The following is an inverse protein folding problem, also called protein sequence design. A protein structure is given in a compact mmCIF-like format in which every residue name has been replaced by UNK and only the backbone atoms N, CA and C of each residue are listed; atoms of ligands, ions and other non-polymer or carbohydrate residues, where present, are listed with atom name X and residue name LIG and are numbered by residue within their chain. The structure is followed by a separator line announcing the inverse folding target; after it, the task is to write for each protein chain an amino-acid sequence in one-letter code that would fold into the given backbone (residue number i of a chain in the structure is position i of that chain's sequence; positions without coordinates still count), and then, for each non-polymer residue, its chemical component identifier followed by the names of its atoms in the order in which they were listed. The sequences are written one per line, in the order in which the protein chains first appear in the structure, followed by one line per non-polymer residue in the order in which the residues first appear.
data_IF_880012658566
#
_entry.id   IF_880012658566
#
_cell.length_a   1.000
_cell.length_b   1.000
_cell.length_c   1.000
_cell.angle_alpha   90.00
_cell.angle_beta   90.00
_cell.angle_gamma   90.00
#
_symmetry.space_group_name_H-M   'P 1'
#
loop_
_entity.id
_entity.type
_entity.pdbx_description
1 polymer ?
#
# COMPACT_ATOMS: atom_id res chain seq x y z
N UNK A 1 -12.56 1.84 7.92
CA UNK A 1 -11.82 0.68 6.69
C UNK A 1 -12.01 1.30 5.53
N UNK A 2 -13.02 2.07 5.06
CA UNK A 2 -13.23 2.61 3.43
C UNK A 2 -12.59 4.11 3.71
N UNK A 3 -11.64 4.54 4.02
CA UNK A 3 -11.05 6.14 4.00
C UNK A 3 -10.72 6.12 2.62
N UNK A 4 -9.34 5.55 2.63
CA UNK A 4 -8.67 5.24 1.37
C UNK A 4 -9.20 4.90 -0.22
N UNK A 5 -10.33 4.23 0.11
CA UNK A 5 -11.09 3.96 -1.21
C UNK A 5 -12.11 4.81 -1.26
N UNK A 6 -12.39 5.84 -0.47
CA UNK A 6 -13.59 7.12 -0.74
C UNK A 6 -12.48 8.35 -0.64
N UNK A 7 -11.62 8.65 -0.63
CA UNK A 7 -10.94 9.78 -0.69
C UNK A 7 -10.32 9.70 -2.09
N UNK A 8 -9.82 8.69 -2.69
CA UNK A 8 -8.57 8.56 -3.63
C UNK A 8 -9.39 7.72 -5.05
N UNK A 9 -10.94 8.37 -4.95
CA UNK A 9 -11.76 7.46 -6.00
C UNK A 9 -11.65 8.78 -7.08
N UNK A 10 -10.91 7.97 -7.97
CA UNK A 10 -10.59 9.22 -8.88
C UNK A 10 -10.77 8.71 -10.59
N UNK A 11 -11.22 9.22 -11.86
CA UNK A 11 -10.98 8.82 -13.16
C UNK A 11 -9.70 8.22 -13.77
N UNK A 12 -9.75 7.16 -14.57
CA UNK A 12 -8.68 6.62 -14.71
C UNK A 12 -7.33 5.78 -14.03
N UNK A 13 -8.01 5.69 -13.31
CA UNK A 13 -6.91 5.33 -11.72
C UNK A 13 -7.94 3.59 -11.45
N UNK A 14 -7.06 2.81 -10.63
CA UNK A 14 -7.42 1.10 -10.12
C UNK A 14 -7.07 1.42 -8.87
N UNK A 15 -7.75 1.15 -7.68
CA UNK A 15 -7.31 0.94 -6.15
C UNK A 15 -7.28 -0.67 -5.72
N UNK A 16 -5.79 -1.37 -6.14
CA UNK A 16 -5.79 -2.87 -5.70
C UNK A 16 -5.59 -2.81 -3.49
N UNK A 17 -6.97 -3.92 -3.55
CA UNK A 17 -7.36 -3.69 -2.27
C UNK A 17 -7.61 -5.02 -2.01
N UNK A 18 -6.90 -5.41 -0.21
CA UNK A 18 -7.44 -6.09 0.24
C UNK A 18 -9.21 -7.36 0.11
N UNK A 19 -8.96 -8.24 0.35
CA UNK A 19 -10.45 -8.83 0.39
C UNK A 19 -11.58 -8.06 1.62
N UNK A 20 -10.49 -8.08 2.27
CA UNK A 20 -11.48 -7.03 3.58
C UNK A 20 -12.13 -5.94 3.24
N UNK A 21 -11.34 -5.22 3.16
CA UNK A 21 -11.40 -3.57 2.64
C UNK A 21 -12.72 -3.30 1.25
N UNK A 22 -12.59 -4.29 0.70
CA UNK A 22 -13.94 -4.50 -0.59
C UNK A 22 -15.01 -4.62 -0.20
N UNK A 23 -14.87 -5.72 1.23
CA UNK A 23 -16.14 -6.30 1.71
C UNK A 23 -17.02 -5.01 2.84
N UNK A 24 -15.50 -4.10 3.48
CA UNK A 24 -15.96 -3.04 4.10
C UNK A 24 -16.31 -1.73 3.59
N UNK A 25 -16.21 -2.15 1.61
CA UNK A 25 -16.45 -0.66 1.14
C UNK A 25 -18.24 -1.20 0.91
N UNK A 26 -18.39 -2.15 0.74
CA UNK A 26 -19.55 -2.95 0.31
C UNK A 26 -20.77 -2.83 1.19
N UNK A 27 -20.41 -3.22 2.13
CA UNK A 27 -21.20 -2.90 3.93
C UNK A 27 -21.31 -1.19 4.01
N UNK A 28 -20.41 -0.52 3.98
CA UNK A 28 -20.76 0.52 4.25
C UNK A 28 -19.97 2.20 4.00
N UNK A 29 -19.58 1.94 2.51
CA UNK A 29 -18.81 2.37 1.74
C UNK A 29 -19.67 3.51 1.09
N UNK A 30 -18.92 5.12 1.07
CA UNK A 30 -19.49 5.92 0.31
C UNK A 30 -18.57 6.29 -0.34
N UNK A 31 -19.35 7.10 -1.93
CA UNK A 31 -18.73 8.07 -2.68
C UNK A 31 -18.76 9.49 -2.47
N UNK A 32 -18.47 10.49 -1.99
CA UNK A 32 -18.44 11.75 -2.16
C UNK A 32 -18.23 12.69 -3.44
N UNK A 33 -17.89 11.76 -4.37
CA UNK A 33 -17.15 12.75 -5.77
C UNK A 33 -15.95 12.26 -5.89
N UNK A 34 -15.46 12.37 -7.47
CA UNK A 34 -14.39 11.98 -7.80
C UNK A 34 -13.41 12.81 -6.92
N UNK A 35 -12.54 12.57 -7.00
CA UNK A 35 -11.07 13.08 -6.17
C UNK A 35 -10.48 14.45 -7.48
N UNK A 36 -10.87 15.48 -6.70
CA UNK A 36 -10.71 16.68 -7.49
C UNK A 36 -9.13 16.86 -8.12
N UNK A 37 -9.40 17.40 -9.29
CA UNK A 37 -8.07 17.71 -10.38
C UNK A 37 -7.33 18.57 -9.79
N UNK A 38 -8.13 19.85 -8.93
CA UNK A 38 -6.90 20.70 -7.93
C UNK A 38 -7.47 20.83 -7.20
N UNK A 39 -6.26 20.05 -6.13
CA UNK A 39 -6.29 20.09 -4.89
C UNK A 39 -6.05 21.20 -4.25
N UNK A 40 -6.22 22.05 -3.68
CA UNK A 40 -5.68 22.93 -2.27
C UNK A 40 -3.99 22.49 -2.53
N UNK A 41 -3.36 23.82 -2.16
CA UNK A 41 -1.88 24.11 -2.81
C UNK A 41 -1.31 22.80 -2.22
N UNK A 42 -0.79 21.65 -3.30
CA UNK A 42 -0.25 20.56 -2.60
C UNK A 42 1.18 21.19 -2.53
N UNK A 43 1.77 22.37 -2.78
CA UNK A 43 2.85 22.97 -2.47
C UNK A 43 2.77 23.73 -0.65
N UNK A 44 1.64 24.27 -0.65
CA UNK A 44 1.27 24.64 0.48
C UNK A 44 1.62 23.71 2.10
N UNK A 45 0.90 23.03 1.55
CA UNK A 45 0.50 21.41 2.30
C UNK A 45 2.05 20.20 2.42
N UNK A 46 2.82 20.57 1.51
CA UNK A 46 4.18 20.00 1.45
C UNK A 46 5.26 20.79 2.46
N UNK A 47 4.99 22.56 2.44
CA UNK A 47 5.70 23.85 2.94
C UNK A 47 5.28 23.03 4.30
N UNK A 48 4.13 23.34 4.92
CA UNK A 48 3.78 23.13 6.31
C UNK A 48 4.24 21.78 6.63
N UNK A 49 4.53 20.64 6.26
CA UNK A 49 5.26 19.46 6.56
C UNK A 49 6.55 19.66 6.61
N UNK A 50 7.32 20.63 5.84
CA UNK A 50 8.54 20.91 6.37
C UNK A 50 9.11 21.84 7.21
N UNK A 51 8.12 22.46 7.34
CA UNK A 51 8.25 24.08 8.69
C UNK A 51 7.84 23.05 10.35
N UNK A 52 6.81 21.58 9.59
CA UNK A 52 7.21 21.13 11.31
C UNK A 52 8.02 19.74 11.18
N UNK A 53 9.28 20.25 10.42
CA UNK A 53 10.61 19.10 10.72
C UNK A 53 10.32 17.87 9.79
N UNK A 54 9.76 17.95 9.31
CA UNK A 54 9.54 16.79 8.01
C UNK A 54 10.05 16.80 7.12
N UNK A 55 10.86 15.85 6.28
CA UNK A 55 11.81 15.72 5.01
C UNK A 55 10.88 14.53 4.10
N UNK A 56 9.97 14.97 3.17
CA UNK A 56 9.67 14.04 2.80
C UNK A 56 10.34 13.26 1.76
N UNK A 57 10.73 14.10 1.63
CA UNK A 57 11.63 13.18 0.25
C UNK A 57 12.61 11.99 1.29
N UNK A 58 13.37 12.33 1.67
CA UNK A 58 14.02 11.56 3.23
C UNK A 58 12.95 10.14 3.80
N UNK A 59 12.02 10.81 3.71
CA UNK A 59 10.90 9.89 4.87
C UNK A 59 10.02 8.58 3.15
N UNK A 60 10.21 9.18 2.02
CA UNK A 60 9.87 8.49 0.21
C UNK A 60 11.16 7.40 0.18
N UNK A 61 12.51 8.17 0.93
CA UNK A 61 13.25 6.92 0.43
C UNK A 61 13.50 6.12 1.62
N UNK A 62 13.14 6.19 2.98
CA UNK A 62 13.26 5.20 3.69
C UNK A 62 12.42 4.16 3.19
N UNK A 63 10.77 4.85 3.08
CA UNK A 63 9.61 3.91 2.89
C UNK A 63 10.00 2.65 1.68
N UNK A 64 10.11 3.32 0.39
CA UNK A 64 11.06 2.82 -0.55
C UNK A 64 11.89 1.89 0.08
N UNK A 65 12.91 1.60 0.71
CA UNK A 65 14.02 0.81 0.84
C UNK A 65 13.47 -0.22 1.50
N UNK A 66 12.65 0.29 2.65
CA UNK A 66 12.04 -0.88 3.69
C UNK A 66 11.32 -1.38 2.83
N UNK A 67 10.05 -1.09 2.02
CA UNK A 67 9.39 -1.84 0.77
C UNK A 67 10.17 -2.90 0.21
N UNK A 68 11.36 -2.29 -0.65
CA UNK A 68 11.84 -3.31 -1.72
C UNK A 68 12.31 -4.68 -0.43
N UNK A 69 13.22 -4.63 0.79
CA UNK A 69 13.47 -5.45 1.72
C UNK A 69 12.56 -5.96 1.89
N UNK A 70 11.35 -5.84 2.40
CA UNK A 70 10.30 -6.79 2.56
C UNK A 70 9.62 -7.59 1.73
N UNK A 71 9.58 -7.23 0.72
CA UNK A 71 9.69 -8.08 -0.73
C UNK A 71 10.64 -8.99 -0.87
N UNK A 72 11.75 -8.84 -0.70
CA UNK A 72 13.01 -9.81 -1.01
C UNK A 72 12.50 -10.85 0.63
N UNK A 73 12.21 -10.25 1.75
CA UNK A 73 12.84 -11.53 2.61
C UNK A 73 10.86 -12.39 2.09
N UNK A 74 10.19 -11.05 1.77
CA UNK A 74 8.62 -12.67 1.62
C UNK A 74 9.08 -13.73 0.35
N UNK A 75 9.98 -13.23 -0.24
CA UNK A 75 10.67 -14.10 -1.19
C UNK A 75 11.10 -15.58 -1.02
N UNK A 76 11.79 -14.87 -0.30
CA UNK A 76 13.35 -15.78 0.58
C UNK A 76 12.23 -16.70 1.92
N UNK A 77 11.78 -16.21 2.35
CA UNK A 77 10.41 -16.86 3.30
C UNK A 77 9.14 -17.97 2.43
N UNK A 78 9.25 -17.76 0.79
CA UNK A 78 8.43 -18.25 0.04
C UNK A 78 9.43 -19.62 -0.76
N UNK A 79 10.70 -19.07 -0.80
CA UNK A 79 11.52 -20.71 -1.56
C UNK A 79 11.98 -21.28 -0.18
N UNK A 80 12.10 -20.81 1.28
CA UNK A 80 12.02 -21.50 2.38
C UNK A 80 10.84 -22.97 2.65
N UNK A 81 9.68 -22.62 2.38
CA UNK A 81 8.27 -23.26 1.97
C UNK A 81 8.69 -24.37 1.40
N UNK A 82 9.01 -23.43 0.20
CA UNK A 82 9.12 -24.97 -1.33
C UNK A 82 10.08 -25.62 -0.74
N UNK A 83 11.52 -25.30 -0.34
CA UNK A 83 12.38 -26.50 -0.05
C UNK A 83 11.81 -27.30 1.01
N UNK A 84 11.26 -26.63 2.28
CA UNK A 84 10.93 -27.47 3.32
C UNK A 84 9.66 -28.87 2.58
N UNK A 85 8.46 -28.18 1.81
CA UNK A 85 7.74 -28.65 1.25
C UNK A 85 8.50 -30.09 0.68
N UNK A 86 9.07 -29.74 -0.84
CA UNK A 86 9.54 -30.29 -1.48
C UNK A 86 10.46 -31.84 -0.45
N UNK A 87 11.40 -31.50 0.27
CA UNK A 87 12.11 -32.51 0.95
C UNK A 87 11.43 -33.71 2.07
N UNK A 88 10.22 -33.08 2.35
CA UNK A 88 9.21 -34.33 3.04
C UNK A 88 8.62 -34.93 2.34
N UNK A 89 8.23 -34.49 1.04
CA UNK A 89 7.74 -35.03 -0.26
C UNK A 89 8.84 -36.16 -0.77
N UNK A 90 10.10 -36.02 -0.96
CA UNK A 90 11.12 -36.83 -1.18
C UNK A 90 11.20 -37.92 -0.01
N UNK A 91 10.87 -37.68 1.09
CA UNK A 91 11.23 -38.45 2.53
C UNK A 91 10.06 -39.57 2.38
N UNK A 92 9.07 -39.34 1.85
CA UNK A 92 7.99 -40.12 1.72
C UNK A 92 7.80 -41.29 0.55
N UNK A 93 8.90 -41.26 -0.12
CA UNK A 93 9.39 -42.34 -1.23
C UNK A 93 10.52 -43.38 -0.56
#
# INVERSE_FOLDING_TARGET
DTMYVTALAAPDTINTMPEETVLAFADHGELTGPLSAAPEPVDALAASFAEAGFDLDQIGLELQQEGAQMFVDSWEDLLAQIESKSAKLGAAE
#
